data_IF_125318938807
#
_entry.id   IF_125318938807
#
_cell.length_a   1.000
_cell.length_b   1.000
_cell.length_c   1.000
_cell.angle_alpha   90.00
_cell.angle_beta   90.00
_cell.angle_gamma   90.00
#
_symmetry.space_group_name_H-M   'P 1'
#
loop_
_entity.id
_entity.type
_entity.pdbx_description
1 polymer ?
#
# COMPACT_ATOMS: atom_id res chain seq x y z
N UNK A 1 19.71 -4.01 -19.47
CA UNK A 1 19.48 -3.62 -17.64
C UNK A 1 19.39 -4.94 -17.01
N UNK A 2 20.75 -4.67 -15.99
CA UNK A 2 20.85 -5.36 -15.50
C UNK A 2 20.05 -6.06 -14.14
N UNK A 3 19.36 -7.55 -13.75
CA UNK A 3 19.17 -7.87 -12.60
C UNK A 3 18.84 -7.15 -11.62
N UNK A 4 19.90 -7.11 -10.74
CA UNK A 4 20.13 -6.35 -9.98
C UNK A 4 19.81 -4.43 -9.99
N UNK A 5 19.84 -4.04 -10.99
CA UNK A 5 19.22 -2.83 -11.18
C UNK A 5 17.91 -2.48 -11.54
N UNK A 6 17.11 -3.43 -11.85
CA UNK A 6 15.68 -3.79 -12.13
C UNK A 6 15.09 -3.98 -11.08
N UNK A 7 15.39 -4.79 -9.83
CA UNK A 7 14.90 -5.05 -8.53
C UNK A 7 15.31 -3.49 -7.55
N UNK A 8 16.40 -3.07 -7.67
CA UNK A 8 16.08 -1.46 -7.31
C UNK A 8 15.38 -0.75 -8.14
N UNK A 9 15.01 -0.26 -9.46
CA UNK A 9 13.93 0.46 -9.94
C UNK A 9 12.35 -0.32 -9.12
N UNK A 10 12.34 -1.41 -9.37
CA UNK A 10 10.85 -2.06 -8.16
C UNK A 10 11.16 -2.04 -6.94
N UNK A 11 12.01 -1.78 -6.23
CA UNK A 11 12.14 -1.47 -4.97
C UNK A 11 11.51 0.34 -4.77
N UNK A 12 12.15 0.99 -5.55
CA UNK A 12 11.97 2.22 -5.33
C UNK A 12 10.40 2.53 -5.76
N UNK A 13 9.97 2.20 -6.63
CA UNK A 13 8.81 1.96 -7.02
C UNK A 13 7.33 1.38 -5.68
N UNK A 14 7.73 0.30 -5.00
CA UNK A 14 7.05 0.08 -4.11
C UNK A 14 7.10 0.71 -2.58
N UNK A 15 8.08 1.61 -2.77
CA UNK A 15 8.35 2.15 -1.97
C UNK A 15 7.86 3.82 -1.94
N UNK A 16 8.01 3.86 -3.06
CA UNK A 16 7.15 5.23 -3.65
C UNK A 16 5.55 4.87 -3.40
N UNK A 17 5.27 3.62 -3.82
CA UNK A 17 3.82 3.25 -3.70
C UNK A 17 3.31 3.04 -2.50
N UNK A 18 3.70 2.57 -1.53
CA UNK A 18 3.41 2.52 0.08
C UNK A 18 3.54 3.94 0.44
N UNK A 19 4.50 4.55 0.01
CA UNK A 19 3.75 6.67 0.51
C UNK A 19 3.15 7.48 -0.04
N UNK A 20 1.82 6.98 -1.48
CA UNK A 20 1.13 7.26 -1.86
C UNK A 20 -0.23 6.76 -1.15
N UNK A 21 -0.13 5.32 -0.68
CA UNK A 21 -1.31 4.51 0.12
C UNK A 21 -1.41 5.41 1.53
N UNK A 22 0.01 5.49 1.84
CA UNK A 22 0.06 6.10 3.58
C UNK A 22 0.43 7.55 3.21
N UNK A 23 -1.02 8.24 3.55
CA UNK A 23 -0.56 9.84 3.84
C UNK A 23 0.53 10.49 4.80
N UNK A 24 1.36 11.05 4.51
CA UNK A 24 2.67 11.41 4.88
C UNK A 24 2.04 12.60 5.92
N UNK A 25 1.81 13.04 6.97
CA UNK A 25 1.30 13.62 7.49
C UNK A 25 0.09 13.67 8.66
N UNK A 26 -0.74 13.01 7.95
CA UNK A 26 -2.42 12.79 8.91
C UNK A 26 -2.51 12.03 10.36
N UNK A 27 -2.15 12.44 11.46
CA UNK A 27 -1.88 11.86 12.63
C UNK A 27 -3.41 11.11 13.31
N UNK A 28 -4.37 11.20 12.32
CA UNK A 28 -5.96 10.42 12.59
C UNK A 28 -5.63 8.96 11.43
N UNK A 29 -4.99 8.56 10.94
CA UNK A 29 -4.75 7.52 10.19
C UNK A 29 -4.42 5.93 10.86
N UNK A 30 -5.23 5.94 11.80
CA UNK A 30 -5.11 4.75 13.08
C UNK A 30 -7.04 4.51 12.55
N UNK A 31 -7.04 4.79 11.51
CA UNK A 31 -8.57 4.54 10.57
C UNK A 31 -8.88 3.09 10.97
N UNK A 32 -9.45 2.43 11.35
CA UNK A 32 -10.00 1.34 11.37
C UNK A 32 -11.08 1.53 10.15
N UNK A 33 -10.83 -0.14 9.25
CA UNK A 33 -11.75 0.56 8.21
C UNK A 33 -11.04 0.82 6.78
N UNK A 34 -9.76 1.38 6.59
CA UNK A 34 -9.09 1.97 5.55
C UNK A 34 -7.78 1.19 5.15
N UNK A 35 -7.27 0.48 3.94
CA UNK A 35 -5.91 -0.14 3.81
C UNK A 35 -4.76 0.86 4.37
N UNK A 36 -4.02 0.36 5.04
CA UNK A 36 -2.32 0.85 5.44
C UNK A 36 -1.56 -0.07 5.00
N UNK A 37 -0.15 0.43 4.71
CA UNK A 37 0.68 -0.42 4.72
C UNK A 37 1.98 0.59 5.56
N UNK A 38 2.89 -0.51 6.17
CA UNK A 38 3.62 -0.33 6.87
C UNK A 38 5.19 -1.08 6.03
N UNK A 39 6.20 0.24 5.58
CA UNK A 39 7.11 0.00 4.77
C UNK A 39 8.15 0.27 5.93
N UNK A 40 9.14 -0.86 5.86
CA UNK A 40 10.62 -0.50 6.35
C UNK A 40 11.53 -1.17 5.66
N UNK A 41 12.58 -0.88 5.41
CA UNK A 41 14.23 -0.99 4.41
C UNK A 41 14.88 -1.44 5.56
N UNK A 42 16.00 -2.02 5.17
CA UNK A 42 17.46 -2.40 6.03
C UNK A 42 18.49 -2.30 5.24
N UNK A 43 18.57 -0.94 4.79
CA UNK A 43 19.82 -0.35 3.67
C UNK A 43 20.78 -1.58 3.67
N UNK A 44 21.67 -1.67 5.04
CA UNK A 44 23.06 -2.67 5.01
C UNK A 44 22.45 -4.16 4.76
N UNK A 45 21.34 -4.83 5.05
CA UNK A 45 21.11 -6.30 4.43
C UNK A 45 20.40 -6.17 2.92
N UNK A 46 19.69 -5.04 2.19
CA UNK A 46 19.17 -5.09 1.09
C UNK A 46 17.92 -5.70 1.28
N UNK A 47 17.40 -5.55 2.58
CA UNK A 47 15.91 -6.17 2.76
C UNK A 47 14.64 -5.40 2.96
N UNK A 48 14.03 -5.33 2.63
CA UNK A 48 12.66 -4.40 2.18
C UNK A 48 11.46 -5.54 2.76
N UNK A 49 10.55 -5.06 4.43
CA UNK A 49 9.78 -5.65 4.58
C UNK A 49 8.49 -4.74 4.55
N UNK A 50 7.51 -5.40 4.39
CA UNK A 50 6.01 -4.56 3.92
C UNK A 50 5.07 -5.66 5.01
N UNK A 51 4.24 -4.60 5.72
CA UNK A 51 3.28 -5.25 6.49
C UNK A 51 1.83 -4.51 6.33
N UNK A 52 1.32 -5.57 5.23
CA UNK A 52 -0.42 -4.84 4.85
C UNK A 52 -1.75 -5.21 5.83
N UNK A 53 -2.22 -4.26 5.76
CA UNK A 53 -3.46 -4.39 6.82
C UNK A 53 -4.36 -4.06 5.18
N UNK A 54 -5.23 -4.48 4.92
CA UNK A 54 -6.15 -4.52 4.01
C UNK A 54 -7.85 -3.88 4.81
N UNK A 55 -7.63 -3.83 6.06
CA UNK A 55 -9.02 -3.54 7.08
C UNK A 55 -8.81 -2.19 7.59
N UNK A 56 -7.55 -1.65 7.74
CA UNK A 56 -6.81 -1.03 8.43
C UNK A 56 -6.18 -1.11 9.82
N UNK A 57 -5.46 -0.73 10.45
CA UNK A 57 -4.17 -0.81 11.74
C UNK A 57 -4.85 -0.69 12.77
N UNK A 58 -5.01 -1.34 13.36
CA UNK A 58 -5.26 -1.26 15.53
C UNK A 58 -3.75 -1.64 15.80
N UNK A 59 -3.63 -0.85 17.04
CA UNK A 59 -2.20 -1.12 17.65
C UNK A 59 -3.01 -2.64 18.29
N UNK A 60 -1.83 -3.06 17.74
CA UNK A 60 -1.60 -4.79 18.24
C UNK A 60 -1.77 -5.74 17.26
N UNK A 61 -1.98 -5.17 16.39
CA UNK A 61 -2.85 -6.22 15.34
C UNK A 61 -1.58 -6.75 14.44
N UNK A 62 -1.83 -7.70 13.91
CA UNK A 62 -0.86 -8.26 12.83
C UNK A 62 -1.20 -7.81 11.51
N UNK A 63 -0.16 -7.76 10.58
CA UNK A 63 -0.54 -7.84 9.28
C UNK A 63 -1.34 -9.11 8.36
N UNK A 64 -2.50 -8.87 7.66
CA UNK A 64 -3.22 -9.50 6.69
C UNK A 64 -2.08 -9.99 5.84
N UNK A 65 -1.24 -9.38 5.44
CA UNK A 65 -0.18 -9.66 5.05
C UNK A 65 1.18 -9.24 5.16
N UNK A 66 2.47 -9.91 5.19
CA UNK A 66 3.68 -10.03 5.65
C UNK A 66 4.40 -10.02 4.30
N UNK A 67 5.16 -9.14 3.48
CA UNK A 67 5.89 -9.43 1.94
C UNK A 67 7.71 -9.11 2.43
N UNK A 68 8.01 -9.79 2.56
CA UNK A 68 9.65 -9.82 2.58
C UNK A 68 10.32 -9.64 1.48
N UNK A 69 11.03 -9.33 0.91
CA UNK A 69 12.17 -8.63 -0.50
C UNK A 69 12.99 -8.78 -0.25
N UNK A 70 14.10 -9.57 -0.39
CA UNK A 70 15.79 -9.51 -0.08
C UNK A 70 16.36 -10.00 -1.78
N UNK A 71 18.09 -10.04 -1.40
CA UNK A 71 18.72 -10.47 -2.52
C UNK A 71 18.24 -11.80 -3.35
N UNK A 72 17.35 -12.62 -2.20
CA UNK A 72 17.25 -14.03 -2.68
C UNK A 72 16.01 -14.22 -3.62
N UNK A 73 15.21 -12.98 -3.20
CA UNK A 73 13.61 -12.69 -4.10
C UNK A 73 13.75 -12.58 -5.73
N UNK A 74 12.69 -13.15 -6.16
CA UNK A 74 12.87 -13.23 -7.78
C UNK A 74 12.36 -11.78 -8.04
N UNK A 75 12.81 -11.60 -9.53
CA UNK A 75 12.05 -10.34 -9.87
C UNK A 75 10.82 -10.29 -10.09
N UNK A 76 10.15 -11.58 -10.13
CA UNK A 76 8.57 -11.85 -10.37
C UNK A 76 7.93 -11.47 -9.14
N UNK A 77 8.56 -12.01 -7.54
CA UNK A 77 7.99 -11.22 -6.26
C UNK A 77 8.20 -9.77 -5.99
N UNK A 78 9.52 -8.88 -6.81
CA UNK A 78 9.25 -7.62 -6.53
C UNK A 78 8.02 -6.98 -7.25
N UNK A 79 7.72 -7.60 -9.27
CA UNK A 79 6.45 -7.41 -9.61
C UNK A 79 4.98 -7.12 -9.08
N UNK A 80 5.09 -8.67 -8.24
CA UNK A 80 3.69 -9.07 -7.69
C UNK A 80 3.25 -8.47 -6.91
N UNK A 81 4.66 -8.03 -5.71
CA UNK A 81 4.21 -6.96 -4.89
C UNK A 81 3.98 -5.98 -5.04
N UNK A 82 4.42 -5.41 -6.01
CA UNK A 82 4.12 -3.60 -6.75
C UNK A 82 2.40 -3.60 -7.47
N UNK A 83 2.41 -5.11 -7.77
CA UNK A 83 0.85 -5.30 -8.73
C UNK A 83 -0.18 -5.14 -7.92
N UNK A 84 0.19 -5.76 -6.49
CA UNK A 84 -1.00 -5.89 -5.49
C UNK A 84 -1.01 -4.69 -5.05
N UNK A 85 0.21 -4.15 -4.62
CA UNK A 85 0.01 -2.37 -4.07
C UNK A 85 -0.76 -1.56 -4.78
N UNK A 86 -1.16 -1.80 -5.79
CA UNK A 86 -1.50 -0.60 -6.78
C UNK A 86 -2.75 -1.03 -7.01
N UNK A 87 -3.18 -2.51 -6.97
CA UNK A 87 -4.79 -2.89 -6.75
C UNK A 87 -5.25 -2.97 -5.87
N UNK A 88 -4.38 -2.48 -4.56
CA UNK A 88 -5.34 -2.19 -3.20
C UNK A 88 -5.27 -0.63 -3.10
N UNK A 89 -4.48 0.03 -3.70
CA UNK A 89 -5.02 1.50 -4.14
C UNK A 89 -5.84 2.26 -4.55
N UNK A 90 -5.75 1.61 -5.98
CA UNK A 90 -7.12 2.03 -6.75
C UNK A 90 -8.31 1.38 -5.79
N UNK A 91 -8.37 0.24 -5.55
CA UNK A 91 -9.63 -0.57 -4.46
C UNK A 91 -10.37 0.53 -3.86
N UNK A 92 -9.15 1.53 -2.90
CA UNK A 92 -9.21 2.15 -2.29
C UNK A 92 -9.96 3.54 -2.66
N UNK A 93 -9.27 4.16 -3.93
CA UNK A 93 -9.75 5.09 -4.32
C UNK A 93 -11.52 5.33 -4.63
N UNK A 94 -11.65 3.85 -6.01
CA UNK A 94 -12.81 3.68 -6.00
C UNK A 94 -14.24 3.63 -5.13
N UNK A 95 -13.41 3.15 -3.71
CA UNK A 95 -14.81 2.86 -2.54
C UNK A 95 -15.12 4.90 -2.04
N UNK A 96 -13.27 5.69 -2.12
CA UNK A 96 -13.97 6.76 -1.91
C UNK A 96 -14.69 7.50 -2.85
N UNK A 97 -14.39 7.77 -4.17
CA UNK A 97 -15.36 8.21 -5.18
C UNK A 97 -16.79 7.88 -5.13
N UNK A 98 -16.83 6.37 -5.19
CA UNK A 98 -18.38 6.27 -5.02
C UNK A 98 -18.77 6.40 -3.97
N UNK A 99 -18.19 6.76 -2.98
CA UNK A 99 -19.42 7.10 -1.76
C UNK A 99 -19.60 8.69 -2.16
N UNK A 100 -18.57 9.57 -2.42
CA UNK A 100 -18.73 11.30 -2.73
C UNK A 100 -20.07 11.11 -3.85
N UNK A 101 -20.21 10.59 -4.98
CA UNK A 101 -21.27 10.45 -5.60
C UNK A 101 -22.74 9.78 -4.79
N UNK A 102 -22.77 9.08 -3.96
CA UNK A 102 -24.20 8.51 -3.08
C UNK A 102 -24.34 9.48 -2.82
N UNK A 103 -23.18 10.89 -1.69
CA UNK A 103 -23.73 11.72 -0.83
C UNK A 103 -24.16 12.89 -1.91
N UNK A 104 -23.95 12.81 -3.13
CA UNK A 104 -24.39 14.06 -4.28
C UNK A 104 -25.84 14.01 -4.65
N UNK A 105 -26.01 12.47 -4.71
CA UNK A 105 -27.10 11.96 -5.11
C UNK A 105 -28.56 11.97 -4.37
N UNK A 106 -27.81 11.80 -2.75
CA UNK A 106 -29.22 12.01 -1.74
C UNK A 106 -29.30 13.19 -1.29
N UNK A 107 -28.31 14.34 -1.72
CA UNK A 107 -28.36 16.04 -1.24
C UNK A 107 -29.99 16.09 -2.81
N UNK A 108 -29.55 15.76 -3.53
CA UNK A 108 -29.80 15.96 -4.85
C UNK A 108 -31.32 15.54 -4.65
N UNK A 109 -31.84 14.57 -4.34
CA UNK A 109 -32.73 13.69 -4.39
C UNK A 109 -34.01 14.35 -3.12
N UNK A 110 -33.32 14.96 -1.92
CA UNK A 110 -34.00 15.22 -0.86
C UNK A 110 -34.40 16.74 -0.37
N UNK A 111 -34.01 17.69 -2.13
CA UNK A 111 -34.60 19.00 -2.40
C UNK A 111 -35.57 19.21 -3.07
#
# INVERSE_FOLDING_TARGET
MDTIELKRELANAIALQCLKMNTIGDKKNSIVGEPCVFFYIAGHVGTIDIGVYEKGWESGCRPDRAILLDKHSTLAEFKDCLTYLRELHLSRIMKEEGKELCVELDQAVGA
#
